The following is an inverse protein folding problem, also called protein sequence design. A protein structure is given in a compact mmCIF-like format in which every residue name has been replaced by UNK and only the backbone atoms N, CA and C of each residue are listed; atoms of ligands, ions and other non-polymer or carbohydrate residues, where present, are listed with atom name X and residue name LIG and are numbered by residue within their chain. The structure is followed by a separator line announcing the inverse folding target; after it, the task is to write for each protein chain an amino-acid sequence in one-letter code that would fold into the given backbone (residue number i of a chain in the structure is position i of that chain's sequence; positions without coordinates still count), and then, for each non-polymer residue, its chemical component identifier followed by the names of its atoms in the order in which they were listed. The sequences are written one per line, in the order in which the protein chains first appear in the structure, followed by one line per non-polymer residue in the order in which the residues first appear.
data_IF_912110603774
#
_entry.id   IF_912110603774
#
_cell.length_a   1.000
_cell.length_b   1.000
_cell.length_c   1.000
_cell.angle_alpha   90.00
_cell.angle_beta   90.00
_cell.angle_gamma   90.00
#
_symmetry.space_group_name_H-M   'P 1'
#
loop_
_entity.id
_entity.type
_entity.pdbx_description
1 polymer ?
#
# COMPACT_ATOMS: atom_id res chain seq x y z
N UNK A 1 -12.74 1.18 3.78
CA UNK A 1 -11.72 1.65 4.73
C UNK A 1 -11.33 2.32 4.54
N UNK A 2 -10.15 3.25 4.85
CA UNK A 2 -9.13 4.29 3.98
C UNK A 2 -8.67 4.00 2.89
N UNK A 3 -8.51 2.82 2.71
CA UNK A 3 -7.41 2.52 1.47
C UNK A 3 -8.51 1.69 -0.04
N UNK A 4 -10.06 1.80 0.73
CA UNK A 4 -10.86 1.11 -0.12
C UNK A 4 -11.49 2.64 -0.91
N UNK A 5 -11.33 3.83 -0.22
CA UNK A 5 -12.05 4.96 -0.60
C UNK A 5 -10.96 6.24 -1.18
N UNK A 6 -9.24 6.04 -1.21
CA UNK A 6 -8.29 6.47 -1.21
C UNK A 6 -8.74 7.54 -0.47
N UNK A 7 -9.16 7.57 1.03
CA UNK A 7 -9.24 8.66 1.82
C UNK A 7 -7.69 8.76 2.94
N UNK A 8 -7.58 10.10 3.00
CA UNK A 8 -6.46 10.03 3.96
C UNK A 8 -7.78 10.23 5.75
N UNK A 9 -5.98 10.33 6.86
CA UNK A 9 -7.03 9.95 7.89
C UNK A 9 -7.82 11.03 8.57
N UNK A 10 -7.45 12.50 8.13
CA UNK A 10 -7.93 13.87 8.44
C UNK A 10 -9.65 13.55 7.07
N UNK A 11 -9.94 13.03 6.43
CA UNK A 11 -11.09 12.97 5.99
C UNK A 11 -12.44 12.82 6.46
N UNK A 12 -13.03 14.04 6.12
CA UNK A 12 -14.33 13.93 7.03
C UNK A 12 -15.22 13.08 7.25
N UNK A 13 -15.13 12.21 6.56
CA UNK A 13 -15.79 10.79 6.65
C UNK A 13 -15.13 9.90 7.56
N UNK A 14 -13.16 10.12 7.61
CA UNK A 14 -12.78 9.00 8.42
C UNK A 14 -12.59 9.72 9.71
N UNK A 15 -13.05 10.51 10.36
CA UNK A 15 -13.36 11.41 11.30
C UNK A 15 -14.16 11.27 12.16
N UNK A 16 -15.37 10.80 11.36
CA UNK A 16 -16.58 10.47 11.52
C UNK A 16 -16.63 9.20 12.70
N UNK A 17 -15.83 8.33 11.99
CA UNK A 17 -15.52 6.94 12.46
C UNK A 17 -14.41 6.86 12.74
N UNK A 18 -13.54 7.36 13.32
CA UNK A 18 -11.99 7.58 13.51
C UNK A 18 -11.54 6.11 14.45
N UNK A 19 -12.48 5.74 15.25
CA UNK A 19 -12.36 4.79 15.75
C UNK A 19 -11.96 3.23 14.75
N UNK A 20 -12.18 3.08 13.90
CA UNK A 20 -12.34 2.44 12.73
C UNK A 20 -10.86 1.96 12.21
N UNK A 21 -9.92 3.62 12.20
CA UNK A 21 -8.66 3.32 11.75
C UNK A 21 -7.70 2.26 12.60
N UNK A 22 -7.32 1.91 11.31
CA UNK A 22 -6.26 1.01 11.60
C UNK A 22 -6.31 -0.54 12.21
N UNK A 23 -8.17 -1.08 12.15
CA UNK A 23 -8.67 -2.11 12.52
C UNK A 23 -8.46 -3.03 11.64
N UNK A 24 -8.36 -3.13 10.47
CA UNK A 24 -9.00 -4.10 9.15
C UNK A 24 -7.81 -4.05 8.43
N UNK A 25 -6.49 -3.14 8.59
CA UNK A 25 -4.90 -2.90 7.91
C UNK A 25 -4.31 -1.68 8.25
N UNK A 26 -3.04 -1.87 8.05
CA UNK A 26 -2.15 -0.55 8.21
C UNK A 26 -2.50 0.72 7.76
N UNK A 27 -2.40 1.56 8.51
CA UNK A 27 -2.56 3.09 7.89
C UNK A 27 -1.62 3.49 7.23
N UNK A 28 -1.19 3.05 5.70
CA UNK A 28 -0.11 3.98 4.92
C UNK A 28 -0.54 4.18 4.28
N UNK A 29 -0.34 5.97 4.28
CA UNK A 29 -1.08 6.93 3.49
C UNK A 29 -0.04 8.39 3.09
N UNK A 30 1.51 8.13 2.93
CA UNK A 30 2.71 8.20 2.13
C UNK A 30 3.20 7.65 1.59
N UNK A 31 4.74 7.81 1.07
CA UNK A 31 5.70 7.39 0.91
C UNK A 31 6.28 6.99 2.03
N UNK A 32 6.27 8.20 3.42
CA UNK A 32 7.07 8.25 4.59
C UNK A 32 6.54 7.15 5.21
N UNK A 33 5.27 6.36 5.36
CA UNK A 33 4.96 5.50 6.06
C UNK A 33 5.54 3.97 5.24
N UNK A 34 5.40 4.18 3.98
CA UNK A 34 6.08 2.88 3.32
C UNK A 34 7.72 3.07 4.08
N UNK A 35 8.52 3.98 3.74
CA UNK A 35 9.60 4.33 3.90
C UNK A 35 9.96 3.35 5.77
N UNK A 36 9.26 3.75 6.64
CA UNK A 36 8.82 2.89 7.97
C UNK A 36 8.77 2.00 7.89
N UNK A 37 7.45 1.50 7.17
CA UNK A 37 7.29 0.09 7.33
C UNK A 37 8.59 -0.73 6.80
N UNK A 38 9.24 -0.74 5.64
CA UNK A 38 10.19 -1.66 5.08
C UNK A 38 11.35 -1.23 5.65
N UNK A 39 11.93 -0.42 7.03
CA UNK A 39 13.33 0.05 7.36
C UNK A 39 13.61 -1.29 8.11
N UNK A 40 15.31 -1.60 7.87
CA UNK A 40 15.51 -3.19 8.46
C UNK A 40 14.99 -4.33 7.39
N UNK A 41 13.58 -3.98 6.48
CA UNK A 41 13.47 -5.47 5.75
C UNK A 41 14.28 -5.13 4.47
N UNK A 42 15.14 -6.51 4.24
CA UNK A 42 15.73 -7.30 3.32
C UNK A 42 14.89 -7.24 2.24
N UNK A 43 14.45 -6.42 1.31
CA UNK A 43 13.30 -6.07 0.26
C UNK A 43 13.60 -6.72 -1.23
N UNK A 44 15.26 -6.59 -1.35
CA UNK A 44 16.47 -7.00 -2.64
C UNK A 44 16.29 -8.37 -2.75
N UNK A 45 16.58 -9.14 -1.95
CA UNK A 45 16.14 -10.52 -1.47
C UNK A 45 15.21 -11.71 -0.83
N UNK A 46 14.14 -10.61 -1.14
CA UNK A 46 12.36 -10.87 -0.37
C UNK A 46 11.87 -11.24 -1.48
N UNK A 47 10.73 -12.04 -1.79
CA UNK A 47 9.58 -11.58 -2.38
C UNK A 47 8.79 -11.20 -1.55
N UNK A 48 8.25 -9.66 -2.41
CA UNK A 48 7.21 -8.68 -1.34
C UNK A 48 6.32 -8.76 -2.34
N UNK A 49 4.64 -8.64 -1.21
CA UNK A 49 3.66 -7.89 -1.90
C UNK A 49 3.43 -6.73 -1.58
N UNK A 50 3.40 -5.31 -2.06
CA UNK A 50 3.72 -4.24 -1.89
C UNK A 50 2.76 -3.62 -1.53
N UNK A 51 1.66 -4.41 -0.83
CA UNK A 51 -0.09 -3.49 -0.46
C UNK A 51 -0.87 -3.21 -1.26
N UNK A 52 -1.74 -2.56 -1.14
CA UNK A 52 -2.58 -2.62 -1.91
C UNK A 52 -3.74 -3.76 -2.60
N UNK A 53 -4.33 -4.07 -1.13
CA UNK A 53 -4.86 -5.20 -1.39
C UNK A 53 -6.49 -5.05 -2.22
N UNK A 54 -6.69 -3.41 -2.19
CA UNK A 54 -7.95 -3.17 -3.44
C UNK A 54 -7.46 -2.59 -4.16
N UNK A 55 -7.56 -2.64 -5.56
CA UNK A 55 -7.19 -2.38 -6.62
C UNK A 55 -6.95 -0.62 -7.04
N UNK A 56 -7.94 0.05 -6.47
CA UNK A 56 -7.69 1.56 -6.48
C UNK A 56 -6.45 2.05 -5.67
N UNK A 57 -6.17 1.46 -5.00
CA UNK A 57 -5.13 1.79 -3.97
C UNK A 57 -3.83 1.13 -4.82
N UNK A 58 -4.08 -0.15 -4.98
CA UNK A 58 -2.77 -0.91 -6.18
C UNK A 58 -1.50 -0.30 -6.49
N UNK A 59 -1.71 1.28 -7.68
CA UNK A 59 -0.95 1.92 -8.08
C UNK A 59 -0.38 3.01 -7.22
N UNK A 60 -1.10 3.59 -6.14
CA UNK A 60 -0.14 4.34 -5.03
C UNK A 60 0.62 3.21 -4.58
N UNK A 61 0.29 1.89 -3.60
CA UNK A 61 1.32 1.03 -3.16
C UNK A 61 2.89 0.75 -3.83
N UNK A 62 2.36 0.40 -4.97
CA UNK A 62 3.60 -0.09 -6.10
C UNK A 62 4.23 1.14 -5.78
N UNK A 63 3.56 2.32 -6.40
CA UNK A 63 4.95 3.62 -6.64
C UNK A 63 5.31 3.65 -5.27
N UNK A 64 4.54 3.26 -4.05
CA UNK A 64 5.51 3.86 -2.69
C UNK A 64 6.35 3.01 -2.80
N UNK A 65 6.69 1.30 -3.03
CA UNK A 65 7.37 0.47 -2.73
C UNK A 65 8.65 0.90 -3.86
N UNK A 66 8.54 0.59 -4.74
CA UNK A 66 9.54 1.21 -5.78
C UNK A 66 10.19 2.43 -5.68
N UNK A 67 9.97 3.36 -4.97
CA UNK A 67 10.42 4.71 -4.74
C UNK A 67 11.14 4.66 -3.48
N UNK A 68 10.70 3.62 -2.49
CA UNK A 68 11.68 3.43 -1.43
C UNK A 68 12.31 2.17 -1.84
N UNK A 69 12.74 1.45 -2.61
CA UNK A 69 13.47 0.57 -2.97
C UNK A 69 14.86 1.04 -3.78
N UNK A 70 14.10 2.12 -4.74
CA UNK A 70 14.98 3.30 -5.67
C UNK A 70 15.65 4.26 -4.31
N UNK A 71 15.52 4.67 -3.56
CA UNK A 71 15.66 5.53 -2.67
C UNK A 71 17.10 4.84 -2.16
N UNK A 72 16.66 3.34 -1.41
CA UNK A 72 17.76 2.63 -0.99
C UNK A 72 18.67 2.15 -1.96
N UNK A 73 18.77 2.62 -3.50
CA UNK A 73 19.78 2.35 -4.67
C UNK A 73 19.43 0.78 -5.14
N UNK A 74 18.72 -0.09 -5.06
CA UNK A 74 17.84 -1.46 -5.30
C UNK A 74 17.46 -1.22 -6.98
N UNK A 75 17.89 -1.86 -7.60
CA UNK A 75 18.02 -2.07 -9.52
C UNK A 75 16.31 -2.80 -9.06
N UNK A 76 15.28 -1.57 -9.64
CA UNK A 76 13.98 -2.07 -9.91
C UNK A 76 14.29 -3.10 -10.62
N UNK A 77 14.62 -3.79 -11.89
CA UNK A 77 14.73 -4.97 -12.64
C UNK A 77 14.55 -6.27 -11.65
N UNK A 78 15.44 -6.05 -10.81
CA UNK A 78 15.78 -7.31 -9.69
C UNK A 78 14.56 -7.33 -9.27
N UNK A 79 14.28 -6.26 -8.22
CA UNK A 79 12.84 -6.52 -7.28
C UNK A 79 11.89 -7.62 -7.47
N UNK A 80 11.79 -8.77 -6.84
CA UNK A 80 10.51 -9.71 -7.01
C UNK A 80 9.43 -9.12 -5.73
N UNK A 81 8.01 -9.34 -6.58
CA UNK A 81 7.17 -9.29 -5.80
C UNK A 81 5.71 -9.38 -6.76
N UNK A 82 4.54 -9.02 -6.53
CA UNK A 82 3.61 -8.83 -6.40
C UNK A 82 2.58 -7.54 -6.23
N UNK A 83 1.52 -7.12 -7.09
CA UNK A 83 0.62 -6.43 -6.56
C UNK A 83 -0.44 -6.80 -6.83
N UNK A 84 -1.90 -6.94 -5.83
CA UNK A 84 -3.20 -7.52 -6.02
C UNK A 84 -3.44 -7.07 -7.46
N UNK A 85 -3.70 -5.26 -7.85
CA UNK A 85 -3.85 -4.87 -8.92
C UNK A 85 -4.89 -5.39 -9.91
N UNK A 86 -5.93 -6.36 -9.49
CA UNK A 86 -7.54 -7.22 -10.34
C UNK A 86 -8.26 -6.24 -10.19
N UNK A 87 -8.58 -5.36 -11.02
CA UNK A 87 -9.50 -4.85 -11.52
C UNK A 87 -10.90 -5.57 -11.36
N UNK A 88 -11.42 -6.28 -11.93
CA UNK A 88 -12.46 -7.51 -12.17
C UNK A 88 -12.71 -8.11 -10.85
N UNK A 89 -12.17 -8.37 -9.96
CA UNK A 89 -11.93 -9.24 -8.64
C UNK A 89 -12.99 -8.21 -7.54
N UNK A 90 -12.06 -7.24 -7.89
CA UNK A 90 -13.19 -5.52 -6.75
C UNK A 90 -14.15 -5.64 -7.53
N UNK A 91 -14.55 -5.51 -8.68
CA UNK A 91 -16.02 -5.16 -9.09
C UNK A 91 -16.85 -6.33 -8.89
N UNK A 92 -16.51 -7.57 -8.92
CA UNK A 92 -17.30 -8.45 -8.71
C UNK A 92 -17.24 -9.23 -7.64
N UNK A 93 -16.73 -9.40 -6.18
CA UNK A 93 -16.05 -9.86 -5.29
C UNK A 93 -16.18 -9.03 -4.30
N UNK A 94 -16.20 -7.95 -4.32
CA UNK A 94 -15.78 -6.62 -2.91
C UNK A 94 -16.49 -5.58 -2.79
N UNK A 95 -17.32 -5.72 -3.39
CA UNK A 95 -19.14 -4.84 -3.19
C UNK A 95 -19.77 -5.18 -2.02
#
# INVERSE_FOLDING_TARGET
MTADHLYDVDNPEVLARSGDVGLTGAVILSIRDFATILDGIDIENTYAHAGGAVVQHGPFANACYWNVAASRGIDLKRLAGTGQSDFNLTYLGCI
#
